data_IF_756536146913
#
_entry.id   IF_756536146913
#
_cell.length_a   1.000
_cell.length_b   1.000
_cell.length_c   1.000
_cell.angle_alpha   90.00
_cell.angle_beta   90.00
_cell.angle_gamma   90.00
#
_symmetry.space_group_name_H-M   'P 1'
#
loop_
_entity.id
_entity.type
_entity.pdbx_description
1 polymer ?
#
# COMPACT_ATOMS: atom_id res chain seq x y z
N UNK A 1 25.97 0.05 8.28
CA UNK A 1 24.72 1.12 8.40
C UNK A 1 23.82 1.55 7.41
N UNK A 2 23.32 0.26 7.08
CA UNK A 2 22.41 0.59 5.74
C UNK A 2 21.25 1.06 6.24
N UNK A 3 20.62 1.93 6.51
CA UNK A 3 19.40 2.80 6.42
C UNK A 3 17.64 1.98 6.39
N UNK A 4 17.82 1.05 5.71
CA UNK A 4 17.01 0.06 5.97
C UNK A 4 16.09 0.58 5.21
N UNK A 5 14.98 -0.54 4.40
CA UNK A 5 13.82 -0.67 3.80
C UNK A 5 12.23 -0.67 4.52
N UNK A 6 12.02 0.39 3.76
CA UNK A 6 10.40 0.64 4.84
C UNK A 6 9.11 0.59 3.78
N UNK A 7 8.41 0.50 4.43
CA UNK A 7 7.36 0.85 3.56
C UNK A 7 5.77 1.41 4.14
N UNK A 8 4.97 1.88 3.13
CA UNK A 8 4.17 2.96 4.29
C UNK A 8 2.81 3.39 2.64
N UNK A 9 1.52 3.54 3.43
CA UNK A 9 0.48 3.98 2.82
C UNK A 9 0.14 5.62 3.37
N UNK A 10 0.21 6.16 2.39
CA UNK A 10 0.27 7.69 2.12
C UNK A 10 -0.79 8.24 1.46
N UNK A 11 -1.54 9.15 2.23
CA UNK A 11 -3.00 10.05 1.42
C UNK A 11 -2.41 11.40 1.01
N UNK A 12 -2.24 11.85 -0.58
CA UNK A 12 -1.78 13.33 -0.91
C UNK A 12 -3.30 13.46 -1.47
N UNK A 13 -3.38 14.78 -0.28
CA UNK A 13 -4.35 15.54 -0.85
C UNK A 13 -3.88 16.40 -2.19
N UNK A 14 -4.94 16.87 -3.10
CA UNK A 14 -4.66 17.97 -3.86
C UNK A 14 -5.28 19.42 -3.72
N UNK A 15 -4.26 19.92 -3.84
CA UNK A 15 -4.87 21.06 -3.32
C UNK A 15 -4.76 22.34 -4.31
N UNK A 16 -4.50 22.13 -6.07
CA UNK A 16 -4.57 22.59 -6.74
C UNK A 16 -5.85 23.45 -7.55
N UNK A 17 -5.77 24.02 -8.57
CA UNK A 17 -7.25 24.47 -8.59
C UNK A 17 -7.82 23.08 -9.32
N UNK A 18 -9.50 23.22 -9.32
CA UNK A 18 -10.16 21.84 -9.36
C UNK A 18 -10.21 21.49 -10.84
N UNK A 19 -10.03 22.48 -11.99
CA UNK A 19 -10.17 22.11 -13.41
C UNK A 19 -8.35 21.62 -13.63
N UNK A 20 -7.80 21.60 -13.12
CA UNK A 20 -6.47 20.77 -13.26
C UNK A 20 -6.55 19.16 -12.40
N UNK A 21 -7.42 18.74 -11.56
CA UNK A 21 -7.45 17.58 -11.21
C UNK A 21 -6.79 16.37 -12.38
N UNK A 22 -6.26 15.77 -11.74
CA UNK A 22 -5.84 14.32 -12.68
C UNK A 22 -6.76 13.43 -12.76
N UNK A 23 -7.62 12.79 -13.79
CA UNK A 23 -8.68 12.19 -13.41
C UNK A 23 -8.36 10.83 -12.39
N UNK A 24 -7.25 10.15 -12.34
CA UNK A 24 -6.75 9.46 -11.26
C UNK A 24 -7.17 9.70 -9.42
N UNK A 25 -7.13 11.16 -9.47
CA UNK A 25 -7.63 11.89 -8.34
C UNK A 25 -9.20 12.28 -8.33
N UNK A 26 -9.52 12.44 -9.61
CA UNK A 26 -10.98 13.36 -9.37
C UNK A 26 -12.12 12.34 -8.33
N UNK A 27 -12.52 12.86 -7.37
CA UNK A 27 -13.54 12.43 -7.00
C UNK A 27 -15.14 12.90 -7.15
N UNK A 28 -15.85 11.93 -7.61
CA UNK A 28 -17.27 11.68 -8.06
C UNK A 28 -17.92 13.24 -7.66
N UNK A 29 -17.84 13.19 -5.97
CA UNK A 29 -18.71 13.87 -5.01
C UNK A 29 -18.24 15.18 -4.95
N UNK A 30 -17.43 15.36 -5.62
CA UNK A 30 -16.91 16.91 -5.51
C UNK A 30 -16.35 17.31 -3.83
N UNK A 31 -15.92 16.36 -3.39
CA UNK A 31 -14.68 16.69 -2.44
C UNK A 31 -13.46 16.77 -3.16
N UNK A 32 -12.38 17.06 -2.00
CA UNK A 32 -10.75 17.59 -2.40
C UNK A 32 -10.41 16.34 -2.84
N UNK A 33 -9.89 16.51 -3.97
CA UNK A 33 -9.54 14.76 -4.69
C UNK A 33 -7.90 14.61 -3.78
N UNK A 34 -8.10 13.33 -3.77
CA UNK A 34 -6.77 12.69 -3.13
C UNK A 34 -6.19 11.17 -4.00
N UNK A 35 -5.02 11.07 -3.54
CA UNK A 35 -4.74 10.09 -3.75
C UNK A 35 -3.77 9.03 -2.57
N UNK A 36 -4.33 7.87 -2.86
CA UNK A 36 -3.17 6.38 -1.89
C UNK A 36 -2.03 6.41 -2.81
N UNK A 37 -1.26 6.47 -2.13
CA UNK A 37 -0.23 5.88 -2.82
C UNK A 37 0.44 4.82 -1.68
N UNK A 38 0.83 3.66 -2.25
CA UNK A 38 1.97 2.79 -1.83
C UNK A 38 3.01 2.98 -1.78
N UNK A 39 3.93 3.54 -0.81
CA UNK A 39 5.60 4.06 -1.03
C UNK A 39 6.61 2.86 -0.42
N UNK A 40 7.18 2.51 -1.39
CA UNK A 40 8.73 1.78 -0.76
C UNK A 40 9.63 2.20 -0.86
N UNK A 41 10.26 2.58 0.37
CA UNK A 41 11.45 3.39 0.35
C UNK A 41 12.78 2.61 0.80
N UNK A 42 14.26 2.77 0.32
CA UNK A 42 15.24 2.43 0.79
C UNK A 42 16.22 3.69 1.30
N UNK A 43 16.92 3.54 2.13
CA UNK A 43 17.57 4.34 2.37
C UNK A 43 19.20 3.70 2.80
N UNK A 44 20.39 4.28 1.89
CA UNK A 44 21.39 3.51 1.86
C UNK A 44 22.83 4.26 1.69
N UNK A 45 24.05 3.93 2.03
CA UNK A 45 24.75 4.38 1.64
C UNK A 45 25.49 4.68 0.36
N UNK A 46 26.42 5.20 -0.24
CA UNK A 46 26.62 4.84 -1.42
C UNK A 46 27.57 3.78 -1.95
N UNK A 47 27.85 3.25 -1.06
CA UNK A 47 28.99 2.34 -0.80
C UNK A 47 27.89 0.64 -0.86
N UNK A 48 26.30 0.94 -1.02
CA UNK A 48 25.76 -0.46 -0.81
C UNK A 48 24.51 0.03 -1.55
N UNK A 49 24.84 1.10 -2.46
CA UNK A 49 23.38 0.91 -3.41
C UNK A 49 23.30 0.16 -4.27
N UNK A 50 24.22 -0.41 -5.02
CA UNK A 50 23.50 -1.96 -5.92
C UNK A 50 23.18 -2.67 -4.96
N UNK A 51 23.51 -3.41 -3.66
CA UNK A 51 23.31 -4.08 -2.67
C UNK A 51 21.36 -3.83 -2.45
N UNK A 52 21.38 -2.74 -2.34
CA UNK A 52 20.13 -2.16 -1.81
C UNK A 52 19.19 -2.28 -3.15
N UNK A 53 19.39 -1.61 -4.31
CA UNK A 53 18.50 -1.86 -5.62
C UNK A 53 17.94 -3.42 -5.58
N UNK A 54 19.26 -4.49 -5.71
CA UNK A 54 19.19 -6.23 -5.76
C UNK A 54 17.93 -6.77 -4.70
N UNK A 55 17.91 -6.03 -3.01
CA UNK A 55 17.24 -6.30 -2.19
C UNK A 55 15.83 -5.49 -2.33
N UNK A 56 15.89 -4.84 -2.78
CA UNK A 56 14.20 -3.81 -3.73
C UNK A 56 13.71 -4.96 -4.50
N UNK A 57 14.79 -4.99 -5.83
CA UNK A 57 14.23 -6.03 -6.35
C UNK A 57 13.43 -7.05 -6.41
N UNK A 58 14.22 -7.80 -5.46
CA UNK A 58 13.86 -9.14 -4.80
C UNK A 58 12.50 -9.13 -3.68
N UNK A 59 12.35 -7.84 -3.35
CA UNK A 59 11.07 -7.58 -2.86
C UNK A 59 10.01 -7.61 -3.54
N UNK A 60 10.08 -6.58 -4.38
CA UNK A 60 8.87 -6.74 -5.07
C UNK A 60 8.28 -7.62 -6.26
N UNK A 61 9.46 -8.22 -6.81
CA UNK A 61 9.02 -9.43 -8.02
C UNK A 61 9.22 -11.02 -7.36
N UNK A 62 10.23 -10.95 -6.52
CA UNK A 62 10.77 -12.38 -5.80
C UNK A 62 9.82 -12.93 -4.66
N UNK A 63 8.99 -12.13 -3.85
CA UNK A 63 8.24 -12.74 -2.56
C UNK A 63 7.39 -13.60 -2.95
N UNK A 64 7.39 -14.52 -2.20
CA UNK A 64 6.34 -15.89 -1.80
C UNK A 64 5.37 -15.61 -1.16
N UNK A 65 4.34 -15.45 -1.81
CA UNK A 65 3.14 -14.80 -1.07
C UNK A 65 2.36 -17.06 -0.95
N UNK A 66 3.09 -17.87 -1.72
CA UNK A 66 1.97 -19.15 -1.16
C UNK A 66 2.77 -19.80 0.28
N UNK A 67 2.88 -18.69 1.00
CA UNK A 67 2.88 -19.46 2.45
C UNK A 67 2.28 -19.04 3.62
N UNK A 68 0.99 -19.87 3.48
CA UNK A 68 -0.30 -19.20 4.63
C UNK A 68 -0.25 -19.56 5.51
N UNK A 69 0.67 -20.37 6.66
CA UNK A 69 1.31 -20.26 7.86
C UNK A 69 2.08 -19.18 7.93
N UNK A 70 2.87 -18.70 7.32
CA UNK A 70 3.73 -17.49 7.59
C UNK A 70 3.05 -16.11 7.23
N UNK A 71 1.99 -16.18 6.67
CA UNK A 71 1.04 -15.15 6.13
C UNK A 71 0.30 -14.68 7.69
N UNK A 72 -0.18 -16.04 8.36
CA UNK A 72 -1.44 -16.21 9.31
C UNK A 72 -0.49 -15.72 10.17
N UNK A 73 1.18 -15.86 10.85
CA UNK A 73 1.68 -15.28 12.07
C UNK A 73 2.15 -14.06 11.88
N UNK A 74 2.32 -13.44 10.74
CA UNK A 74 2.50 -12.20 10.27
C UNK A 74 1.18 -10.89 10.42
N UNK A 75 -0.14 -11.84 10.62
CA UNK A 75 -1.49 -10.76 10.62
C UNK A 75 -1.73 -10.79 12.08
N UNK A 76 -1.30 -11.83 12.27
CA UNK A 76 -1.26 -12.27 14.42
C UNK A 76 -0.44 -11.20 15.02
N UNK A 77 0.56 -10.86 14.50
CA UNK A 77 1.52 -10.35 14.91
C UNK A 77 1.72 -8.69 14.86
N UNK A 78 0.79 -9.19 13.77
CA UNK A 78 0.22 -7.00 13.26
C UNK A 78 -0.93 -6.69 14.46
N UNK A 79 -1.98 -8.05 14.24
CA UNK A 79 -3.09 -7.71 15.15
C UNK A 79 -2.59 -7.23 16.53
N UNK A 80 -1.77 -7.93 17.43
CA UNK A 80 -0.81 -7.77 18.65
C UNK A 80 -0.78 -6.47 18.31
N UNK A 81 -0.36 -6.04 17.77
CA UNK A 81 1.25 -4.43 17.82
C UNK A 81 -0.21 -3.51 17.72
N UNK A 82 -1.21 -3.83 16.68
CA UNK A 82 -2.32 -2.63 16.82
C UNK A 82 -2.86 -2.80 18.00
N UNK A 83 -3.10 -3.49 18.61
CA UNK A 83 -3.78 -3.55 20.31
C UNK A 83 -3.36 -3.18 21.00
N UNK A 84 -1.89 -3.21 21.17
CA UNK A 84 -0.64 -2.51 21.95
C UNK A 84 -1.10 -1.13 21.36
N UNK A 85 -0.75 -0.67 20.49
CA UNK A 85 -0.84 0.84 20.06
C UNK A 85 -2.36 1.42 20.68
N UNK A 86 -3.14 0.85 20.32
CA UNK A 86 -4.09 1.12 20.52
C UNK A 86 -4.22 1.49 22.46
N UNK A 87 -4.26 0.51 23.08
CA UNK A 87 -4.01 0.35 24.77
C UNK A 87 -3.06 1.60 24.81
N UNK A 88 -2.37 1.84 24.38
CA UNK A 88 -1.06 3.06 24.51
C UNK A 88 -1.54 4.24 24.18
N UNK A 89 -2.01 4.38 23.30
CA UNK A 89 -2.47 5.69 22.60
C UNK A 89 -4.01 5.90 22.20
N UNK A 90 -5.17 5.52 22.85
CA UNK A 90 -6.67 5.53 22.67
C UNK A 90 -6.89 6.79 22.04
N UNK A 91 -6.45 7.86 22.52
CA UNK A 91 -7.11 9.32 21.93
C UNK A 91 -6.68 9.75 20.76
N UNK A 92 -5.51 9.08 20.39
CA UNK A 92 -4.63 9.13 18.86
C UNK A 92 -5.53 8.29 17.86
N UNK A 93 -6.15 6.83 18.26
CA UNK A 93 -6.81 5.90 17.18
C UNK A 93 -8.39 6.74 17.74
N UNK A 94 -8.62 6.97 18.55
CA UNK A 94 -10.01 8.05 18.34
C UNK A 94 -10.17 9.18 18.00
N UNK A 95 -9.28 9.72 17.78
CA UNK A 95 -9.12 11.56 17.33
C UNK A 95 -9.27 10.84 15.49
N UNK A 96 -8.28 9.86 15.21
CA UNK A 96 -8.02 9.07 13.64
C UNK A 96 -9.97 8.55 13.48
N UNK A 97 -10.53 7.91 14.00
CA UNK A 97 -12.06 7.38 14.12
C UNK A 97 -12.83 8.54 13.57
N UNK A 98 -12.76 9.31 15.04
CA UNK A 98 -13.62 10.51 14.64
C UNK A 98 -13.06 11.66 13.12
N UNK A 99 -11.93 11.27 12.49
CA UNK A 99 -12.00 12.27 11.66
C UNK A 99 -12.17 11.49 10.77
N UNK A 100 -12.59 10.08 10.07
CA UNK A 100 -13.44 9.26 9.63
C UNK A 100 -14.45 9.80 8.94
N UNK A 101 -14.95 10.25 9.74
CA UNK A 101 -16.48 10.71 9.66
C UNK A 101 -16.55 12.28 8.89
N UNK A 102 -15.30 12.42 8.43
CA UNK A 102 -15.23 14.63 8.08
C UNK A 102 -15.18 13.86 6.38
N UNK A 103 -14.15 13.12 5.97
CA UNK A 103 -13.28 13.09 5.17
C UNK A 103 -13.64 11.46 4.35
N UNK A 104 -13.06 11.56 2.79
CA UNK A 104 -13.10 9.97 2.28
C UNK A 104 -11.78 9.72 2.61
N UNK A 105 -10.52 10.63 2.61
CA UNK A 105 -9.33 10.27 2.53
C UNK A 105 -8.65 10.07 4.02
N UNK A 106 -9.55 10.16 4.97
CA UNK A 106 -9.05 9.91 6.59
C UNK A 106 -10.28 8.89 6.85
N UNK A 107 -11.07 8.80 6.20
CA UNK A 107 -12.12 7.31 6.33
C UNK A 107 -11.09 6.12 5.69
N UNK A 108 -10.64 6.30 4.47
CA UNK A 108 -9.54 5.57 4.08
C UNK A 108 -8.54 5.09 5.22
N UNK A 109 -7.87 5.87 5.34
CA UNK A 109 -6.61 6.21 6.23
C UNK A 109 -6.86 5.33 7.82
N UNK A 110 -8.41 5.23 8.25
CA UNK A 110 -8.47 4.49 9.00
C UNK A 110 -9.19 2.80 8.73
N UNK A 111 -8.89 2.69 7.58
CA UNK A 111 -8.94 1.59 7.16
C UNK A 111 -7.82 1.21 6.55
N UNK A 112 -6.97 1.82 7.04
CA UNK A 112 -5.66 1.68 6.41
C UNK A 112 -4.61 1.39 7.80
N UNK A 113 -4.85 1.95 8.85
CA UNK A 113 -4.07 2.18 10.05
C UNK A 113 -4.80 2.52 11.12
N UNK A 114 -6.06 2.98 11.09
CA UNK A 114 -6.71 2.81 12.49
C UNK A 114 -7.69 1.82 12.82
N UNK A 115 -8.79 2.11 13.36
CA UNK A 115 -9.60 0.69 14.04
C UNK A 115 -9.98 -0.07 13.14
N UNK A 116 -10.55 0.85 11.78
CA UNK A 116 -11.11 0.06 10.48
C UNK A 116 -10.47 -0.71 10.32
N UNK A 117 -9.10 -0.87 10.06
CA UNK A 117 -7.95 -1.60 9.61
C UNK A 117 -7.46 -2.78 11.26
N UNK A 118 -7.81 -2.32 12.23
CA UNK A 118 -7.94 -3.01 12.80
C UNK A 118 -8.78 -4.34 13.33
N UNK A 119 -10.44 -3.92 12.83
CA UNK A 119 -11.20 -4.79 12.93
C UNK A 119 -11.47 -5.58 11.63
N UNK A 120 -10.74 -5.05 10.75
CA UNK A 120 -10.60 -5.98 9.72
C UNK A 120 -10.01 -6.95 9.86
N UNK A 121 -8.66 -6.44 10.12
CA UNK A 121 -7.83 -7.57 10.49
C UNK A 121 -7.90 -8.52 11.37
N UNK A 122 -8.74 -8.33 12.67
CA UNK A 122 -9.17 -9.34 13.68
C UNK A 122 -10.25 -9.82 13.02
N UNK A 123 -11.08 -9.66 12.32
CA UNK A 123 -12.06 -10.53 11.42
C UNK A 123 -10.98 -11.54 10.37
N UNK A 124 -10.17 -10.84 9.87
CA UNK A 124 -9.36 -11.68 8.63
C UNK A 124 -8.49 -12.87 9.45
N UNK A 125 -8.37 -12.37 10.83
CA UNK A 125 -7.80 -13.63 11.80
C UNK A 125 -9.06 -15.15 11.80
N UNK A 126 -9.81 -14.01 12.51
CA UNK A 126 -10.70 -15.47 13.07
C UNK A 126 -11.28 -16.00 11.58
N UNK A 127 -11.24 -15.79 10.48
CA UNK A 127 -11.99 -16.49 9.00
C UNK A 127 -10.88 -17.26 8.80
N UNK A 128 -9.48 -17.08 8.98
CA UNK A 128 -8.21 -18.02 8.83
C UNK A 128 -8.26 -19.24 9.77
N UNK A 129 -9.06 -19.75 10.74
CA UNK A 129 -8.54 -20.72 11.11
C UNK A 129 -9.19 -22.05 10.50
N UNK A 130 -9.05 -21.86 9.18
CA UNK A 130 -9.26 -22.90 8.24
C UNK A 130 -8.00 -22.55 7.64
N UNK A 131 -7.48 -23.92 6.68
CA UNK A 131 -6.92 -24.15 6.16
C UNK A 131 -7.23 -22.97 4.53
N UNK A 132 -8.13 -22.92 4.07
CA UNK A 132 -8.85 -22.99 2.94
C UNK A 132 -8.99 -21.33 3.15
N UNK A 133 -9.38 -20.42 3.69
CA UNK A 133 -8.87 -19.06 4.10
C UNK A 133 -7.73 -18.67 3.65
N UNK A 134 -6.88 -19.49 4.13
CA UNK A 134 -5.60 -18.85 4.52
C UNK A 134 -4.77 -19.20 3.15
N UNK A 135 -5.53 -19.92 2.24
CA UNK A 135 -4.65 -20.34 0.60
C UNK A 135 -5.55 -19.33 -0.08
N UNK A 136 -6.80 -18.56 0.13
CA UNK A 136 -7.67 -18.06 -0.80
C UNK A 136 -6.69 -16.76 -0.79
N UNK A 137 -6.73 -16.06 0.63
CA UNK A 137 -6.02 -15.19 1.29
C UNK A 137 -4.59 -14.87 0.73
N UNK A 138 -3.87 -15.95 0.27
CA UNK A 138 -2.53 -16.04 -0.42
C UNK A 138 -2.44 -15.58 -1.67
N UNK A 139 -3.84 -16.41 -2.60
CA UNK A 139 -4.08 -16.07 -3.80
C UNK A 139 -4.12 -14.37 -4.32
N UNK A 140 -5.31 -13.63 -3.05
CA UNK A 140 -5.66 -11.98 -3.57
C UNK A 140 -3.90 -11.26 -3.00
N UNK A 141 -3.26 -12.23 -2.25
CA UNK A 141 -2.11 -10.83 -2.09
C UNK A 141 -1.04 -10.95 -3.39
N UNK A 142 -1.34 -12.00 -3.81
CA UNK A 142 -0.37 -11.94 -5.23
C UNK A 142 -1.33 -11.46 -6.53
N UNK A 143 -2.56 -11.16 -6.36
CA UNK A 143 -3.16 -10.60 -7.19
C UNK A 143 -2.76 -8.96 -7.12
N UNK A 144 -3.30 -8.35 -5.61
CA UNK A 144 -2.68 -7.20 -5.23
C UNK A 144 -1.42 -7.08 -5.87
N UNK A 145 -0.64 -7.79 -5.35
CA UNK A 145 0.71 -7.09 -5.66
C UNK A 145 1.21 -7.41 -7.14
N UNK A 146 0.38 -8.07 -7.89
CA UNK A 146 0.32 -7.64 -9.53
C UNK A 146 -0.16 -6.47 -10.07
N UNK A 147 -1.05 -6.39 -9.02
CA UNK A 147 -1.54 -5.17 -9.30
C UNK A 147 -1.53 -3.27 -9.27
N UNK A 148 -0.93 -3.38 -7.80
CA UNK A 148 0.62 -2.13 -7.39
C UNK A 148 1.59 -2.27 -8.27
N UNK A 149 2.24 -3.58 -8.40
CA UNK A 149 4.07 -3.34 -8.68
C UNK A 149 3.44 -3.07 -10.12
N UNK A 150 3.08 -2.37 -10.72
CA UNK A 150 3.28 -2.30 -12.34
C UNK A 150 3.63 -0.70 -12.72
N UNK A 151 4.55 -0.60 -13.74
CA UNK A 151 5.26 0.36 -13.97
C UNK A 151 4.30 1.35 -14.56
N UNK A 152 3.49 1.38 -15.45
CA UNK A 152 2.37 2.10 -15.64
C UNK A 152 1.67 2.74 -14.20
N UNK A 153 1.43 2.08 -13.04
CA UNK A 153 1.35 2.92 -11.66
C UNK A 153 2.62 3.74 -10.98
N UNK A 154 3.93 3.32 -11.46
CA UNK A 154 4.80 3.52 -10.21
C UNK A 154 5.50 4.85 -10.62
N UNK A 155 5.70 5.59 -9.66
CA UNK A 155 6.59 6.99 -9.58
C UNK A 155 8.29 6.89 -8.79
N UNK A 156 9.26 7.04 -9.48
CA UNK A 156 10.41 6.92 -8.69
C UNK A 156 10.59 8.16 -8.56
N UNK A 157 11.37 8.23 -6.90
CA UNK A 157 11.41 9.90 -6.69
C UNK A 157 12.74 9.39 -5.79
N UNK A 158 14.11 10.12 -5.78
CA UNK A 158 15.23 9.92 -5.38
C UNK A 158 16.06 11.16 -5.12
N UNK A 159 16.68 10.82 -3.89
CA UNK A 159 17.03 11.88 -2.93
C UNK A 159 18.46 11.69 -3.12
N UNK A 160 19.79 12.26 -3.51
CA UNK A 160 21.20 11.49 -3.81
C UNK A 160 22.10 12.71 -4.05
N UNK A 161 23.56 12.22 -3.74
CA UNK A 161 24.26 13.58 -4.21
C UNK A 161 24.70 13.40 -5.79
N UNK A 162 25.41 14.38 -6.64
CA UNK A 162 25.10 14.19 -7.58
C UNK A 162 25.54 13.08 -8.26
N UNK A 163 26.75 12.87 -8.29
CA UNK A 163 27.63 11.58 -8.66
C UNK A 163 26.94 10.43 -8.48
N UNK A 164 25.55 10.21 -7.78
CA UNK A 164 25.22 8.71 -7.87
C UNK A 164 24.37 8.64 -8.09
N UNK A 165 23.20 9.87 -9.02
CA UNK A 165 21.84 9.84 -9.41
C UNK A 165 22.15 9.10 -10.83
N UNK A 166 23.22 9.01 -11.71
CA UNK A 166 23.79 8.21 -12.83
C UNK A 166 23.25 6.84 -12.66
N UNK A 167 23.84 6.32 -11.35
CA UNK A 167 24.06 4.68 -10.77
C UNK A 167 22.40 4.40 -10.56
N UNK A 168 22.00 5.33 -9.81
CA UNK A 168 19.97 4.95 -9.32
C UNK A 168 19.35 4.93 -10.15
N UNK A 169 19.71 5.94 -11.77
CA UNK A 169 18.54 5.87 -12.54
C UNK A 169 18.96 4.51 -13.38
N UNK A 170 20.16 4.17 -13.50
CA UNK A 170 20.39 3.11 -14.40
C UNK A 170 20.16 1.92 -13.51
N UNK A 171 20.05 2.26 -12.23
CA UNK A 171 19.21 0.33 -11.23
C UNK A 171 18.03 1.01 -11.28
N UNK A 172 16.97 1.91 -11.17
CA UNK A 172 15.86 2.38 -11.83
C UNK A 172 15.35 1.82 -12.48
N UNK A 173 16.05 1.86 -13.85
CA UNK A 173 15.80 1.60 -15.31
C UNK A 173 15.40 0.01 -15.69
N UNK A 174 16.70 -0.69 -15.18
CA UNK A 174 16.55 -2.20 -15.02
C UNK A 174 15.63 -2.87 -14.04
N UNK A 175 15.21 -2.21 -12.89
CA UNK A 175 14.22 -2.59 -11.89
C UNK A 175 12.73 -2.41 -13.07
N UNK A 176 12.48 -0.99 -13.34
CA UNK A 176 11.74 -0.87 -14.26
C UNK A 176 11.39 -1.88 -14.75
N UNK A 177 12.26 -2.47 -16.41
CA UNK A 177 12.24 -3.23 -17.02
C UNK A 177 12.14 -4.46 -16.39
N UNK A 178 12.91 -4.99 -15.11
CA UNK A 178 12.42 -6.15 -14.76
C UNK A 178 10.57 -6.81 -14.24
N UNK A 179 10.30 -5.18 -14.05
CA UNK A 179 8.44 -5.19 -13.80
C UNK A 179 8.49 -5.53 -15.29
N UNK A 180 8.58 -4.78 -15.88
CA UNK A 180 7.79 -5.39 -17.33
C UNK A 180 8.09 -6.63 -17.80
N UNK A 181 8.57 -7.35 -17.40
CA UNK A 181 9.68 -8.58 -17.79
C UNK A 181 8.88 -9.56 -17.13
N UNK A 182 8.69 -9.58 -15.83
CA UNK A 182 8.76 -9.99 -14.57
C UNK A 182 6.99 -10.68 -14.28
N UNK A 183 6.28 -9.27 -14.72
CA UNK A 183 4.97 -9.62 -14.61
C UNK A 183 4.04 -9.90 -15.88
N UNK A 184 4.15 -11.03 -16.53
CA UNK A 184 3.88 -11.48 -18.14
C UNK A 184 2.31 -11.38 -17.90
N UNK A 185 1.66 -10.28 -17.36
CA UNK A 185 -0.23 -9.83 -17.15
C UNK A 185 -0.01 -9.54 -17.99
N UNK A 186 -1.04 -10.11 -18.73
CA UNK A 186 -1.99 -9.33 -19.25
C UNK A 186 -2.96 -8.03 -18.73
N UNK A 187 -2.45 -6.90 -19.31
CA UNK A 187 -2.97 -5.83 -18.59
C UNK A 187 -4.68 -6.00 -18.30
N UNK A 188 -5.41 -6.53 -17.55
CA UNK A 188 -6.61 -6.18 -17.02
C UNK A 188 -7.00 -4.92 -17.31
N UNK A 189 -7.77 -4.80 -18.14
CA UNK A 189 -8.57 -3.40 -18.65
C UNK A 189 -8.73 -2.51 -17.51
N UNK A 190 -7.94 -1.26 -17.36
CA UNK A 190 -7.81 -0.60 -16.20
C UNK A 190 -8.82 0.24 -16.02
N UNK A 191 -10.53 -0.60 -15.91
CA UNK A 191 -11.34 -0.04 -15.49
C UNK A 191 -11.16 -0.54 -14.11
N UNK A 192 -11.50 0.54 -12.80
CA UNK A 192 -11.45 -0.09 -11.62
C UNK A 192 -12.76 -1.39 -11.64
N UNK A 193 -12.76 -2.77 -10.86
CA UNK A 193 -14.35 -3.32 -10.97
C UNK A 193 -14.88 -2.65 -10.06
N UNK A 194 -15.88 -2.72 -10.73
CA UNK A 194 -17.33 -1.76 -10.03
C UNK A 194 -17.51 -2.86 -8.93
N UNK A 195 -17.53 -3.36 -8.07
CA UNK A 195 -17.70 -4.14 -7.15
C UNK A 195 -16.63 -4.11 -5.67
N UNK A 196 -14.98 -3.54 -6.47
CA UNK A 196 -14.15 -3.26 -5.36
C UNK A 196 -14.53 -1.59 -5.24
N UNK A 197 -15.23 -0.99 -6.43
CA UNK A 197 -15.69 0.37 -6.01
C UNK A 197 -16.83 0.59 -5.23
N UNK A 198 -17.49 -0.25 -4.89
CA UNK A 198 -18.60 -0.57 -3.91
C UNK A 198 -18.21 -0.79 -2.60
N UNK A 199 -17.61 -1.84 -2.33
CA UNK A 199 -16.80 -1.97 -1.56
C UNK A 199 -16.07 -0.68 -0.60
N UNK A 200 -15.75 0.24 -1.37
CA UNK A 200 -15.08 1.53 -1.22
C UNK A 200 -16.82 2.76 -0.40
N UNK A 201 -17.31 2.07 -1.25
CA UNK A 201 -18.65 2.83 -0.80
C UNK A 201 -19.94 2.43 0.04
N UNK A 202 -19.15 1.13 0.76
CA UNK A 202 -19.95 0.38 1.29
C UNK A 202 -19.07 0.85 3.03
N UNK A 203 -17.83 1.12 3.23
CA UNK A 203 -17.10 1.52 4.30
C UNK A 203 -17.68 2.63 4.61
N UNK A 204 -18.24 3.98 3.73
CA UNK A 204 -18.93 5.09 4.43
C UNK A 204 -20.13 5.04 5.51
N UNK A 205 -20.13 4.81 6.72
CA UNK A 205 -21.26 5.05 7.51
C UNK A 205 -22.21 6.10 7.48
N UNK A 206 -23.31 5.37 6.71
CA UNK A 206 -24.25 6.55 6.50
C UNK A 206 -24.40 7.36 7.99
N UNK A 207 -24.54 8.85 7.66
CA UNK A 207 -24.79 9.65 8.52
C UNK A 207 -25.57 9.76 9.03
N UNK A 208 -26.03 9.64 10.72
CA UNK A 208 -27.15 9.85 11.43
C UNK A 208 -28.49 10.74 10.75
#
# INVERSE_FOLDING_TARGET
YTGGVGSTVTSYNWYGPRDKVPASAADADGQFPFRLTFEVSVRTLHRNLRPALRILREILLSTNYNMPTRILEVLEEERAGMRAGMASAGHATAAQRAMSYLSRSAALMDLISGLGAYEMLDRTCANLENMEGAVELCSLLQEMAVAIFNVDNMTFDCTACPEDIQEILAGVQDLATSIMNGNGVVHPDHSPDPEMCKACTLACPSRP
#
